data_IF_750539433578
#
_entry.id   IF_750539433578
#
_cell.length_a   1.000
_cell.length_b   1.000
_cell.length_c   1.000
_cell.angle_alpha   90.00
_cell.angle_beta   90.00
_cell.angle_gamma   90.00
#
_symmetry.space_group_name_H-M   'P 1'
#
loop_
_entity.id
_entity.type
_entity.pdbx_description
1 polymer ?
#
# COMPACT_ATOMS: atom_id res chain seq x y z
N UNK A 1 17.60 5.91 -13.07
CA UNK A 1 16.64 5.28 -12.04
C UNK A 1 16.61 3.86 -11.43
N UNK A 2 17.00 3.39 -10.48
CA UNK A 2 17.06 2.05 -9.74
C UNK A 2 15.90 1.57 -10.12
N UNK A 3 15.57 0.48 -11.28
CA UNK A 3 14.47 -0.09 -11.45
C UNK A 3 14.07 -1.30 -10.10
N UNK A 4 13.03 -2.19 -10.42
CA UNK A 4 12.73 -2.99 -9.38
C UNK A 4 13.31 -4.00 -9.75
N UNK A 5 14.58 -4.69 -9.11
CA UNK A 5 15.53 -5.66 -9.49
C UNK A 5 14.95 -6.99 -8.78
N UNK A 6 14.25 -6.82 -7.55
CA UNK A 6 13.78 -7.85 -7.16
C UNK A 6 12.81 -8.32 -7.70
N UNK A 7 12.31 -9.51 -8.85
CA UNK A 7 11.32 -10.03 -9.23
C UNK A 7 10.72 -11.47 -8.31
N UNK A 8 11.39 -11.73 -7.56
CA UNK A 8 10.94 -12.96 -6.89
C UNK A 8 10.11 -13.05 -5.62
N UNK A 9 10.39 -12.17 -5.12
CA UNK A 9 9.61 -11.84 -3.52
C UNK A 9 8.33 -10.74 -4.28
N UNK A 10 7.17 -10.36 -3.34
CA UNK A 10 6.55 -9.36 -3.85
C UNK A 10 5.77 -9.52 -2.22
N UNK A 11 6.21 -8.00 -2.19
CA UNK A 11 5.54 -7.78 -0.82
C UNK A 11 3.49 -7.44 -0.85
N UNK A 12 3.26 -7.46 -1.71
CA UNK A 12 1.65 -6.99 -1.76
C UNK A 12 1.34 -8.22 -3.18
N UNK A 13 0.50 -9.40 -2.48
CA UNK A 13 0.18 -10.67 -3.57
C UNK A 13 -1.05 -10.53 -3.52
N UNK A 14 -1.37 -10.37 -5.37
CA UNK A 14 -3.33 -10.84 -4.87
C UNK A 14 -3.95 -11.62 -4.48
N UNK A 15 -3.61 -12.64 -4.44
CA UNK A 15 -3.90 -13.92 -3.73
C UNK A 15 -4.09 -13.82 -2.16
N UNK A 16 -3.53 -12.90 -1.49
CA UNK A 16 -3.47 -12.56 -0.24
C UNK A 16 -4.42 -11.20 0.07
N UNK A 17 -4.89 -10.51 -1.02
CA UNK A 17 -5.89 -9.70 -0.96
C UNK A 17 -7.01 -9.94 -1.46
N UNK A 18 -7.41 -10.81 -1.74
CA UNK A 18 -8.51 -11.68 -2.30
C UNK A 18 -9.05 -12.31 -1.04
N UNK A 19 -8.15 -13.19 0.01
CA UNK A 19 -8.26 -13.41 1.08
C UNK A 19 -9.18 -12.97 2.07
N UNK A 20 -8.64 -11.26 2.11
CA UNK A 20 -9.15 -10.34 3.35
C UNK A 20 -11.07 -10.61 2.65
N UNK A 21 -11.67 -10.84 3.94
CA UNK A 21 -12.84 -10.35 4.61
C UNK A 21 -13.36 -8.98 4.45
N UNK A 22 -14.51 -9.19 3.10
CA UNK A 22 -14.54 -7.91 2.55
C UNK A 22 -14.82 -6.71 3.85
N UNK A 23 -15.81 -7.28 5.63
CA UNK A 23 -15.63 -5.86 6.58
C UNK A 23 -14.06 -5.65 6.88
N UNK A 24 -13.18 -6.35 6.72
CA UNK A 24 -11.80 -5.87 7.40
C UNK A 24 -11.36 -5.45 5.89
N UNK A 25 -11.57 -5.31 4.59
CA UNK A 25 -10.41 -5.11 3.48
C UNK A 25 -10.65 -2.75 3.82
N UNK A 26 -11.51 -2.51 4.33
CA UNK A 26 -11.35 -0.92 4.75
C UNK A 26 -10.45 -1.04 5.54
N UNK A 27 -10.16 -1.34 6.87
CA UNK A 27 -8.84 -1.71 7.87
C UNK A 27 -7.57 -1.68 7.48
N UNK A 28 -7.58 -3.09 6.66
CA UNK A 28 -6.56 -3.28 5.89
C UNK A 28 -5.56 -1.91 5.20
N UNK A 29 -6.48 -1.40 4.19
CA UNK A 29 -6.60 -0.55 3.43
C UNK A 29 -6.16 0.71 4.03
N UNK A 30 -6.25 1.17 5.16
CA UNK A 30 -6.41 2.02 5.66
C UNK A 30 -4.78 2.15 6.44
N UNK A 31 -4.49 0.30 7.14
CA UNK A 31 -3.41 0.46 7.69
C UNK A 31 -2.05 0.55 6.73
N UNK A 32 -2.42 0.31 5.36
CA UNK A 32 -1.63 -0.19 4.36
C UNK A 32 -1.31 1.45 4.01
N UNK A 33 -1.97 2.16 3.51
CA UNK A 33 -2.27 3.47 3.31
C UNK A 33 -1.17 4.76 4.28
N UNK A 34 -1.71 4.46 5.55
CA UNK A 34 -0.71 4.82 6.40
C UNK A 34 0.44 4.30 6.53
N UNK A 35 1.06 3.19 6.07
CA UNK A 35 2.37 2.44 6.03
C UNK A 35 2.94 3.69 4.81
N UNK A 36 2.69 3.49 3.44
CA UNK A 36 2.84 4.31 2.88
C UNK A 36 3.30 5.85 2.81
N UNK A 37 2.76 6.36 3.43
CA UNK A 37 2.29 7.85 3.50
C UNK A 37 3.87 8.14 4.78
N UNK A 38 3.94 7.03 5.93
CA UNK A 38 5.07 7.56 6.77
C UNK A 38 6.00 6.70 6.63
N UNK A 39 6.17 5.74 5.55
CA UNK A 39 7.59 4.80 5.39
C UNK A 39 8.13 4.72 3.71
N UNK A 40 6.92 5.22 2.85
CA UNK A 40 7.55 4.87 1.63
C UNK A 40 7.89 6.27 0.75
N UNK A 41 7.00 6.91 0.78
CA UNK A 41 6.67 8.36 -0.20
C UNK A 41 7.99 9.11 0.68
N UNK A 42 7.89 9.66 2.24
CA UNK A 42 9.14 10.39 2.80
C UNK A 42 10.55 9.96 2.00
N UNK A 43 10.52 8.66 1.98
CA UNK A 43 11.85 8.12 1.49
C UNK A 43 12.65 7.85 0.26
N UNK A 44 11.41 8.62 -0.63
CA UNK A 44 12.04 7.89 -2.24
C UNK A 44 12.49 9.35 -2.71
N UNK A 45 13.88 9.27 -3.32
CA UNK A 45 14.84 10.23 -4.01
C UNK A 45 14.18 9.90 -4.96
N UNK A 46 14.00 10.80 -5.60
CA UNK A 46 13.59 11.47 -7.68
C UNK A 46 13.96 12.22 -7.55
N UNK A 47 15.13 12.19 -8.78
CA UNK A 47 15.92 13.29 -9.47
C UNK A 47 14.94 13.71 -11.05
N UNK A 48 14.29 13.18 -11.10
CA UNK A 48 13.13 13.56 -12.51
C UNK A 48 12.22 14.12 -11.96
N UNK A 49 12.38 15.29 -12.24
CA UNK A 49 10.80 16.46 -11.87
C UNK A 49 9.45 15.80 -12.48
N UNK A 50 9.77 14.98 -13.74
CA UNK A 50 8.28 14.48 -14.75
C UNK A 50 8.09 13.50 -13.46
N UNK A 51 8.80 12.29 -12.87
CA UNK A 51 8.79 11.35 -12.03
C UNK A 51 8.11 11.68 -10.53
N UNK A 52 8.76 12.58 -9.91
CA UNK A 52 8.27 13.41 -8.99
C UNK A 52 6.99 14.19 -8.77
N UNK A 53 6.51 14.72 -9.88
CA UNK A 53 4.96 15.34 -10.24
C UNK A 53 4.13 14.02 -9.99
N UNK A 54 4.45 12.67 -10.80
CA UNK A 54 3.86 11.45 -10.52
C UNK A 54 3.53 10.78 -9.36
N UNK A 55 4.94 11.04 -8.29
CA UNK A 55 5.19 10.47 -7.23
C UNK A 55 4.07 11.44 -6.27
N UNK A 56 4.24 12.89 -6.60
CA UNK A 56 2.93 13.79 -5.65
C UNK A 56 1.93 13.69 -5.96
N UNK A 57 1.42 13.92 -6.84
CA UNK A 57 0.25 12.65 -7.61
C UNK A 57 -0.18 12.15 -6.74
N UNK A 58 0.27 10.78 -7.22
CA UNK A 58 0.07 9.28 -6.39
C UNK A 58 0.12 9.49 -5.03
N UNK A 59 0.60 10.19 -4.11
CA UNK A 59 1.05 10.16 -2.90
C UNK A 59 0.18 11.30 -2.41
N UNK A 60 -0.99 12.17 -2.80
CA UNK A 60 -2.21 12.97 -2.69
C UNK A 60 -3.31 11.81 -2.83
N UNK A 61 -3.71 11.17 -3.85
CA UNK A 61 -4.72 10.27 -3.79
C UNK A 61 -4.74 8.96 -2.87
N UNK A 62 -3.17 8.18 -2.38
CA UNK A 62 -3.48 7.94 -1.64
C UNK A 62 -3.64 8.80 0.08
N UNK A 63 -3.46 9.59 -0.16
CA UNK A 63 -3.98 10.41 1.52
C UNK A 63 -5.42 10.70 1.09
N UNK A 64 -5.68 11.18 -0.15
CA UNK A 64 -7.05 11.30 0.05
C UNK A 64 -8.13 9.79 0.26
N UNK A 65 -7.40 8.65 -0.13
CA UNK A 65 -8.39 7.33 0.20
C UNK A 65 -8.07 7.32 2.10
N UNK A 66 -7.09 7.84 2.39
CA UNK A 66 -6.56 7.46 3.55
C UNK A 66 -7.37 8.44 4.69
N UNK A 67 -8.21 9.66 4.28
CA UNK A 67 -8.82 10.54 4.58
C UNK A 67 -10.37 10.08 4.91
N UNK A 68 -10.76 9.33 3.58
CA UNK A 68 -11.97 8.66 3.49
C UNK A 68 -12.33 7.47 4.73
N UNK A 69 -11.48 6.32 4.40
CA UNK A 69 -11.40 5.43 5.30
C UNK A 69 -11.37 5.55 7.05
N UNK A 70 -10.61 6.48 6.85
CA UNK A 70 -10.62 7.42 8.31
C UNK A 70 -11.58 7.69 8.55
N UNK A 71 -12.58 8.26 7.91
CA UNK A 71 -13.58 8.81 8.08
C UNK A 71 -14.70 7.15 8.59
N UNK A 72 -14.42 6.38 7.37
CA UNK A 72 -15.53 5.30 7.48
C UNK A 72 -15.20 4.52 9.28
N UNK A 73 -13.44 4.41 9.26
CA UNK A 73 -12.77 3.59 10.67
C UNK A 73 -13.79 4.45 12.02
N UNK A 74 -13.82 6.23 11.57
CA UNK A 74 -14.50 6.61 12.95
C UNK A 74 -15.74 6.58 13.06
N UNK A 75 -16.56 6.16 12.19
CA UNK A 75 -18.01 5.57 11.85
C UNK A 75 -18.41 4.23 12.41
N UNK A 76 -16.99 3.19 12.82
CA UNK A 76 -17.44 2.00 13.13
C UNK A 76 -17.32 0.90 11.84
N UNK A 77 -17.33 1.57 10.33
CA UNK A 77 -18.22 0.83 9.26
C UNK A 77 -16.65 0.39 9.10
N UNK A 78 -15.74 0.20 9.31
CA UNK A 78 -14.27 -0.54 9.23
C UNK A 78 -13.92 -1.35 10.41
N UNK A 79 -14.60 -2.40 10.59
CA UNK A 79 -13.98 -3.79 11.27
C UNK A 79 -12.41 -3.82 11.46
N UNK A 80 -11.63 -3.66 12.33
CA UNK A 80 -10.07 -4.44 12.36
C UNK A 80 -10.05 -5.77 12.81
N UNK A 81 -10.25 -6.73 12.41
CA UNK A 81 -9.57 -8.11 12.70
C UNK A 81 -8.58 -8.77 12.79
N UNK A 82 -8.42 -10.05 12.88
CA UNK A 82 -6.94 -10.89 12.85
C UNK A 82 -6.82 -10.74 11.36
N UNK A 83 -6.96 -10.56 10.61
CA UNK A 83 -6.80 -11.00 9.31
C UNK A 83 -6.17 -9.74 8.35
N UNK A 84 -6.89 -8.62 8.82
CA UNK A 84 -6.46 -7.18 8.17
C UNK A 84 -4.65 -7.08 9.25
N UNK A 85 -4.79 -7.47 10.46
CA UNK A 85 -3.64 -7.24 11.38
C UNK A 85 -2.59 -8.06 10.88
N UNK A 86 -2.58 -9.41 10.45
CA UNK A 86 -1.59 -10.33 10.17
C UNK A 86 -1.43 -10.29 8.82
N UNK A 87 -1.89 -9.67 7.59
CA UNK A 87 -1.37 -9.73 6.72
C UNK A 87 -0.64 -8.53 6.31
N UNK A 88 -1.23 -7.10 7.10
CA UNK A 88 0.04 -5.85 7.57
C UNK A 88 0.81 -6.81 8.06
N UNK A 89 0.95 -7.09 9.28
CA UNK A 89 2.20 -8.40 9.93
C UNK A 89 3.92 -8.76 9.02
N UNK A 90 2.84 -9.38 8.06
CA UNK A 90 3.43 -10.42 7.04
C UNK A 90 4.12 -9.61 6.01
N UNK A 91 3.44 -8.20 5.65
CA UNK A 91 3.90 -7.05 4.79
C UNK A 91 4.97 -6.20 5.25
N UNK A 92 4.89 -5.95 6.60
CA UNK A 92 6.26 -5.57 6.97
C UNK A 92 7.10 -6.04 7.89
N UNK A 93 7.29 -7.50 8.19
CA UNK A 93 7.91 -7.95 8.07
C UNK A 93 8.79 -8.37 6.75
N UNK A 94 8.09 -8.99 5.85
CA UNK A 94 9.15 -8.72 4.31
C UNK A 94 9.77 -7.36 3.46
N UNK A 95 9.05 -6.48 4.60
CA UNK A 95 9.51 -4.97 3.85
C UNK A 95 10.58 -5.30 4.68
N UNK A 96 10.72 -5.22 5.81
CA UNK A 96 11.92 -4.97 6.76
C UNK A 96 13.36 -5.65 7.03
N UNK A 97 12.95 -7.10 6.19
CA UNK A 97 13.96 -8.17 5.80
C UNK A 97 14.83 -7.65 4.85
N UNK A 98 14.05 -6.34 3.81
CA UNK A 98 14.61 -6.17 2.48
C UNK A 98 15.33 -5.27 2.78
N UNK A 99 16.53 -4.86 1.68
CA UNK A 99 17.44 -3.92 2.29
C UNK A 99 16.28 -2.75 1.92
N UNK A 100 16.68 -0.92 2.66
CA UNK A 100 16.28 -0.35 2.86
C UNK A 100 15.41 0.56 0.92
N UNK A 101 16.63 0.89 0.33
CA UNK A 101 16.06 1.39 -0.36
C UNK A 101 15.45 0.41 -1.67
N UNK A 102 16.23 -0.75 -1.61
CA UNK A 102 15.56 -2.20 -2.49
C UNK A 102 13.63 -2.29 -2.23
N UNK A 103 13.37 -2.47 -0.40
CA UNK A 103 12.16 -2.48 -0.28
C UNK A 103 11.19 -1.17 -0.39
N UNK A 104 11.73 0.04 -0.42
CA UNK A 104 11.09 0.95 -1.27
C UNK A 104 10.47 1.14 -2.74
N UNK A 105 11.44 1.15 -3.52
CA UNK A 105 11.52 0.86 -4.75
C UNK A 105 10.78 -0.35 -5.20
N UNK A 106 10.64 -1.98 -4.47
CA UNK A 106 9.80 -2.64 -4.44
C UNK A 106 8.20 -2.49 -3.81
N UNK A 107 7.92 -1.72 -2.91
CA UNK A 107 7.24 -1.25 -2.69
C UNK A 107 6.04 0.06 -3.38
N UNK A 108 6.85 0.41 -4.02
CA UNK A 108 6.31 1.24 -5.31
C UNK A 108 5.76 0.29 -6.33
N UNK A 109 6.14 -0.33 -6.89
CA UNK A 109 6.26 -1.48 -8.09
C UNK A 109 5.38 -2.14 -8.05
N UNK A 110 5.43 -2.76 -6.28
CA UNK A 110 4.08 -3.44 -5.88
C UNK A 110 2.20 -2.97 -6.01
N UNK A 111 2.69 -1.70 -6.26
CA UNK A 111 1.66 -0.78 -5.70
C UNK A 111 0.84 -1.24 -6.88
N UNK A 112 1.09 -1.37 -8.19
CA UNK A 112 0.34 -1.87 -9.50
C UNK A 112 -0.70 -2.77 -9.13
N UNK A 113 -0.59 -4.13 -8.45
CA UNK A 113 -1.04 -4.99 -7.89
C UNK A 113 -2.17 -4.61 -6.80
N UNK A 114 -2.20 -3.31 -5.95
CA UNK A 114 -3.15 -3.06 -4.85
C UNK A 114 -4.05 -2.37 -5.88
N UNK A 115 -3.78 -1.30 -6.43
CA UNK A 115 -4.24 -0.73 -8.09
C UNK A 115 -5.34 -1.69 -8.45
N UNK A 116 -4.84 -2.32 -9.27
CA UNK A 116 -5.23 -3.36 -10.27
C UNK A 116 -6.46 -3.82 -9.13
N UNK A 117 -6.17 -4.92 -7.94
CA UNK A 117 -7.20 -5.28 -7.31
C UNK A 117 -8.24 -4.58 -6.31
N UNK A 118 -7.97 -2.72 -6.40
CA UNK A 118 -9.10 -2.10 -6.16
C UNK A 118 -10.08 -1.79 -7.35
N UNK A 119 -9.18 -1.80 -8.35
CA UNK A 119 -10.35 -1.98 -9.71
C UNK A 119 -11.26 -2.59 -10.35
N UNK A 120 -10.81 -3.87 -9.36
CA UNK A 120 -11.64 -5.21 -9.66
C UNK A 120 -12.77 -5.31 -8.81
N UNK A 121 -12.77 -5.19 -7.86
CA UNK A 121 -13.60 -4.87 -6.66
C UNK A 121 -13.90 -3.75 -6.46
N UNK A 122 -13.90 -2.45 -6.49
CA UNK A 122 -14.15 -0.96 -5.91
C UNK A 122 -14.42 -0.44 -7.71
N UNK A 123 -16.14 -1.11 -7.96
CA UNK A 123 -15.85 -0.64 -9.86
C UNK A 123 -16.47 0.63 -9.18
N UNK A 124 -16.21 1.88 -9.58
CA UNK A 124 -17.60 2.61 -9.84
C UNK A 124 -17.85 3.16 -10.84
#
# INVERSE_FOLDING_TARGET
>A
HKKDVITDVSLLKAKVLNQIHPSEQCCFLLKLGRFYMNNIFPKLEISSIKEQKGLNHLANSVLGLKIELKHCHSSMRCPCGDQSHKIMEDFRETFYQMETEAAIIKAIGDLNILIRWLEKNYQG
#
